data_IF_459118038300
#
_entry.id   IF_459118038300
#
_cell.length_a   1.000
_cell.length_b   1.000
_cell.length_c   1.000
_cell.angle_alpha   90.00
_cell.angle_beta   90.00
_cell.angle_gamma   90.00
#
_symmetry.space_group_name_H-M   'P 1'
#
loop_
_entity.id
_entity.type
_entity.pdbx_description
1 polymer ?
#
# COMPACT_ATOMS: atom_id res chain seq x y z
N UNK A 1 -23.24 -13.61 14.35
CA UNK A 1 -22.44 -13.94 14.10
C UNK A 1 -21.85 -13.68 12.69
N UNK A 2 -21.42 -12.44 12.59
CA UNK A 2 -21.18 -11.99 11.54
C UNK A 2 -19.50 -11.56 11.35
N UNK A 3 -19.31 -12.50 10.81
CA UNK A 3 -17.41 -12.49 11.16
C UNK A 3 -16.67 -12.10 9.49
N UNK A 4 -17.22 -11.32 9.17
CA UNK A 4 -16.80 -11.06 7.63
C UNK A 4 -16.40 -9.57 7.44
N UNK A 5 -16.43 -8.80 8.36
CA UNK A 5 -16.46 -7.35 8.61
C UNK A 5 -15.39 -7.03 8.95
N UNK A 6 -14.48 -7.65 9.12
CA UNK A 6 -12.89 -7.20 10.13
C UNK A 6 -11.74 -7.41 9.37
N UNK A 7 -11.66 -7.84 7.43
CA UNK A 7 -10.42 -7.74 7.36
C UNK A 7 -10.82 -7.25 5.40
N UNK A 8 -11.93 -6.49 5.90
CA UNK A 8 -11.45 -5.35 4.15
C UNK A 8 -10.52 -4.23 4.96
N UNK A 9 -9.24 -4.89 3.89
CA UNK A 9 -8.06 -3.78 3.83
C UNK A 9 -8.48 -2.64 3.33
N UNK A 10 -8.58 -1.26 4.27
CA UNK A 10 -8.86 0.02 3.55
C UNK A 10 -7.96 0.44 3.25
N UNK A 11 -7.57 -0.39 2.15
CA UNK A 11 -6.72 0.29 0.72
C UNK A 11 -6.51 1.60 0.59
N UNK A 12 -8.00 2.33 0.53
CA UNK A 12 -8.28 3.88 0.61
C UNK A 12 -7.53 4.54 1.90
N UNK A 13 -7.79 4.09 3.25
CA UNK A 13 -7.13 4.79 4.53
C UNK A 13 -5.67 4.54 4.19
N UNK A 14 -5.16 3.09 3.91
CA UNK A 14 -3.72 2.98 3.74
C UNK A 14 -2.87 3.86 2.64
N UNK A 15 -3.75 3.98 1.85
CA UNK A 15 -3.12 4.61 0.38
C UNK A 15 -2.77 6.21 0.70
N UNK A 16 -4.30 7.08 1.57
CA UNK A 16 -3.92 8.36 2.26
C UNK A 16 -3.20 7.98 3.28
N UNK A 17 -2.60 7.29 3.93
CA UNK A 17 -1.21 7.49 5.13
C UNK A 17 -0.29 7.59 3.82
N UNK A 18 -0.34 6.86 2.78
CA UNK A 18 1.19 6.87 2.39
C UNK A 18 1.36 8.15 1.51
N UNK A 19 0.22 8.88 1.16
CA UNK A 19 0.27 10.51 0.64
C UNK A 19 0.65 11.35 2.05
N UNK A 20 0.21 11.26 3.08
CA UNK A 20 0.28 12.08 4.21
C UNK A 20 2.26 11.83 4.32
N UNK A 21 2.17 10.51 4.24
CA UNK A 21 3.87 9.81 4.98
C UNK A 21 5.24 11.08 3.91
N UNK A 22 4.19 10.80 2.80
CA UNK A 22 4.98 11.30 1.00
C UNK A 22 4.98 13.18 1.55
N UNK A 23 4.13 13.72 1.48
CA UNK A 23 4.26 15.08 1.66
C UNK A 23 5.19 15.28 3.22
N UNK A 24 4.87 14.89 4.41
CA UNK A 24 5.92 14.88 5.60
C UNK A 24 7.17 14.75 5.07
N UNK A 25 7.67 13.83 4.10
CA UNK A 25 9.10 13.66 3.68
C UNK A 25 9.49 14.80 2.63
N UNK A 26 8.73 15.23 2.09
CA UNK A 26 8.36 16.21 0.99
C UNK A 26 8.63 18.00 1.98
N UNK A 27 8.25 17.51 2.69
CA UNK A 27 8.29 18.84 3.98
C UNK A 27 9.15 18.70 4.54
N UNK A 28 10.18 17.79 5.01
CA UNK A 28 11.88 17.56 5.92
C UNK A 28 12.75 17.99 4.88
N UNK A 29 12.35 17.26 3.22
CA UNK A 29 13.33 17.64 2.85
C UNK A 29 13.59 19.58 2.48
N UNK A 30 12.55 20.25 2.14
CA UNK A 30 12.30 21.63 2.15
C UNK A 30 12.89 22.22 3.59
N UNK A 31 12.70 21.43 4.50
CA UNK A 31 13.05 22.51 5.68
C UNK A 31 14.48 22.18 6.06
N UNK A 32 15.07 20.89 5.34
CA UNK A 32 16.79 20.82 5.20
C UNK A 32 17.43 21.47 4.46
N UNK A 33 17.11 22.18 3.25
CA UNK A 33 17.17 22.44 2.04
C UNK A 33 17.09 24.37 2.60
N UNK A 34 16.49 25.15 4.01
CA UNK A 34 16.78 26.19 3.99
C UNK A 34 17.91 26.00 5.39
N UNK A 35 18.04 24.33 5.95
CA UNK A 35 18.78 24.41 6.94
C UNK A 35 20.42 24.25 6.33
N UNK A 36 20.66 23.85 4.75
CA UNK A 36 21.57 24.12 4.02
C UNK A 36 22.05 25.30 3.03
N UNK A 37 21.00 26.29 3.61
CA UNK A 37 21.61 27.70 3.03
C UNK A 37 21.83 28.64 4.17
N UNK A 38 21.89 28.43 5.52
CA UNK A 38 21.92 28.87 6.47
C UNK A 38 23.40 28.06 7.22
N UNK A 39 23.99 27.03 6.54
CA UNK A 39 25.11 26.02 7.06
C UNK A 39 26.42 26.55 6.61
N UNK A 40 26.37 27.13 5.10
CA UNK A 40 27.41 26.98 3.96
C UNK A 40 28.17 28.11 4.53
N UNK A 41 28.97 28.17 5.41
CA UNK A 41 30.07 29.25 5.62
C UNK A 41 29.82 30.16 6.40
N UNK A 42 29.04 30.30 6.74
CA UNK A 42 28.27 31.87 7.56
C UNK A 42 28.09 31.64 9.27
N UNK A 43 28.87 30.25 9.63
CA UNK A 43 28.53 30.37 11.41
C UNK A 43 29.79 30.74 11.86
N UNK A 44 31.30 30.59 11.05
CA UNK A 44 32.21 31.35 11.48
C UNK A 44 33.19 30.96 12.41
N UNK A 45 32.95 29.84 12.44
CA UNK A 45 34.43 28.61 13.22
C UNK A 45 33.89 27.42 12.53
N UNK A 46 35.55 26.76 12.05
CA UNK A 46 35.55 25.58 10.88
C UNK A 46 34.65 23.88 11.74
N UNK A 47 34.80 23.77 13.49
CA UNK A 47 34.28 23.01 13.85
C UNK A 47 32.24 22.90 14.08
N UNK A 48 32.31 24.18 13.81
CA UNK A 48 30.20 24.80 13.48
C UNK A 48 30.10 23.93 12.42
N UNK A 49 30.64 24.55 11.39
CA UNK A 49 31.15 24.07 9.68
C UNK A 49 30.98 22.39 9.77
N UNK A 50 32.04 22.11 10.12
CA UNK A 50 32.21 20.77 10.14
C UNK A 50 30.65 19.39 10.84
N UNK A 51 30.04 20.23 12.35
CA UNK A 51 29.37 19.59 12.82
C UNK A 51 27.90 19.65 11.53
N UNK A 52 27.78 21.21 11.21
CA UNK A 52 26.61 21.39 10.48
C UNK A 52 26.75 20.26 9.03
N UNK A 53 28.08 19.97 8.79
CA UNK A 53 28.04 19.29 7.70
C UNK A 53 27.81 17.74 7.81
N UNK A 54 28.21 17.12 8.77
CA UNK A 54 28.17 15.76 9.68
C UNK A 54 26.25 15.91 9.84
N UNK A 55 25.79 16.69 10.30
CA UNK A 55 24.57 16.84 10.76
C UNK A 55 23.93 16.33 9.16
N UNK A 56 23.93 17.44 8.56
CA UNK A 56 23.24 17.74 7.08
C UNK A 56 23.31 16.26 6.29
N UNK A 57 24.58 15.75 6.31
CA UNK A 57 24.79 14.29 5.59
C UNK A 57 24.03 13.55 6.53
N UNK A 58 23.91 13.63 7.53
CA UNK A 58 22.39 12.43 8.39
C UNK A 58 21.29 13.03 8.15
N UNK A 59 21.00 13.79 8.34
CA UNK A 59 19.72 14.45 8.55
C UNK A 59 19.13 13.77 6.49
N UNK A 60 19.89 14.12 5.69
CA UNK A 60 19.18 13.61 4.03
C UNK A 60 19.89 12.21 3.75
N UNK A 61 20.02 11.58 4.81
CA UNK A 61 20.35 10.04 4.45
C UNK A 61 18.67 9.54 5.23
N UNK A 62 18.22 10.37 6.55
CA UNK A 62 17.31 9.92 7.15
C UNK A 62 16.20 10.08 6.48
N UNK A 63 16.12 11.30 5.88
CA UNK A 63 14.67 11.84 4.86
C UNK A 63 14.95 10.84 3.95
N UNK A 64 15.80 9.64 2.86
CA UNK A 64 15.83 8.93 1.97
C UNK A 64 15.69 7.74 2.58
N UNK A 65 15.63 7.20 3.43
CA UNK A 65 15.67 6.20 4.04
C UNK A 65 13.83 6.12 4.45
N UNK A 66 13.27 7.36 5.02
CA UNK A 66 11.78 7.44 5.34
C UNK A 66 11.04 7.40 4.35
N UNK A 67 11.79 7.99 3.30
CA UNK A 67 10.69 7.66 1.77
C UNK A 67 10.93 6.74 0.89
N UNK A 68 12.02 5.68 1.32
CA UNK A 68 12.29 4.36 0.35
C UNK A 68 11.35 3.00 1.18
N UNK A 69 10.88 3.60 2.65
CA UNK A 69 10.48 3.25 3.49
C UNK A 69 9.11 3.32 3.02
N UNK A 70 8.18 4.32 2.99
CA UNK A 70 7.05 4.81 2.49
C UNK A 70 6.65 3.96 1.04
N UNK A 71 7.65 4.47 0.11
CA UNK A 71 7.15 3.68 -1.20
C UNK A 71 7.56 2.33 -0.78
N UNK A 72 8.04 1.29 -0.15
CA UNK A 72 7.87 0.38 0.05
C UNK A 72 6.77 -0.35 0.83
N UNK A 73 6.08 0.55 1.88
CA UNK A 73 4.94 0.18 1.82
C UNK A 73 3.72 0.12 1.40
N UNK A 74 3.40 1.58 0.73
CA UNK A 74 2.48 2.27 -0.65
C UNK A 74 2.59 0.62 -1.63
N UNK A 75 3.87 0.24 -2.48
CA UNK A 75 3.92 -1.02 -3.34
C UNK A 75 3.56 -2.11 -2.54
N UNK A 76 3.82 -2.82 -1.43
CA UNK A 76 3.21 -3.43 -0.57
C UNK A 76 1.53 -4.04 -0.55
N UNK A 77 0.78 -2.52 -0.24
CA UNK A 77 -0.42 -2.46 -0.31
C UNK A 77 -0.88 -2.50 -1.70
N UNK A 78 -0.39 -1.53 -2.66
CA UNK A 78 -0.86 -2.31 -4.25
C UNK A 78 -0.83 -3.19 -4.69
N UNK A 79 -0.15 -4.67 -4.06
CA UNK A 79 0.05 -5.85 -3.99
C UNK A 79 -1.20 -6.34 -4.00
N UNK A 80 -1.17 -6.35 -2.32
CA UNK A 80 -2.04 -6.64 -1.62
C UNK A 80 -3.44 -6.53 -2.06
N UNK A 81 -3.79 -5.58 -2.48
CA UNK A 81 -5.20 -4.48 -2.59
C UNK A 81 -5.33 -6.06 -4.38
N UNK A 82 -4.17 -5.40 -4.85
CA UNK A 82 -4.43 -6.66 -6.56
C UNK A 82 -4.46 -8.38 -6.18
N UNK A 83 -4.12 -8.58 -5.17
CA UNK A 83 -4.07 -10.28 -4.74
C UNK A 83 -5.90 -10.12 -4.41
N UNK A 84 -6.10 -9.40 -3.75
CA UNK A 84 -7.37 -9.75 -2.79
C UNK A 84 -8.35 -9.70 -4.23
N UNK A 85 -8.41 -8.64 -4.99
CA UNK A 85 -9.32 -8.30 -6.40
C UNK A 85 -8.94 -9.48 -7.33
N UNK A 86 -7.96 -10.13 -7.49
CA UNK A 86 -8.05 -10.93 -8.52
C UNK A 86 -8.35 -12.42 -7.74
N UNK A 87 -8.33 -12.83 -6.66
CA UNK A 87 -8.97 -13.45 -6.11
C UNK A 87 -10.40 -13.46 -6.05
N UNK A 88 -10.75 -12.72 -5.57
CA UNK A 88 -12.40 -12.39 -5.70
C UNK A 88 -12.79 -12.47 -7.03
N UNK A 89 -12.39 -11.83 -7.85
CA UNK A 89 -12.42 -11.99 -8.96
C UNK A 89 -12.61 -13.54 -9.89
N UNK A 90 -11.74 -14.35 -9.56
CA UNK A 90 -11.99 -15.85 -9.76
C UNK A 90 -12.66 -16.54 -8.91
N UNK A 91 -12.81 -16.32 -7.68
CA UNK A 91 -14.08 -16.99 -6.96
C UNK A 91 -15.08 -16.61 -7.57
N UNK A 92 -15.60 -15.20 -7.79
CA UNK A 92 -16.62 -14.71 -8.62
C UNK A 92 -17.09 -15.76 -10.37
N UNK A 93 -16.30 -15.79 -10.45
CA UNK A 93 -16.00 -16.31 -12.06
C UNK A 93 -16.37 -18.16 -11.84
N UNK A 94 -15.66 -18.41 -11.09
CA UNK A 94 -15.82 -19.83 -10.91
C UNK A 94 -17.63 -20.19 -10.18
N UNK A 95 -17.78 -19.35 -9.29
CA UNK A 95 -19.34 -19.53 -8.99
C UNK A 95 -20.35 -19.10 -10.05
N UNK A 96 -20.05 -18.17 -11.00
CA UNK A 96 -20.84 -17.95 -12.27
C UNK A 96 -20.61 -18.84 -12.78
N UNK A 97 -19.34 -19.75 -13.35
CA UNK A 97 -19.32 -20.97 -14.29
C UNK A 97 -20.38 -22.20 -13.55
N UNK A 98 -20.34 -22.22 -12.79
CA UNK A 98 -20.79 -23.23 -11.67
C UNK A 98 -22.55 -23.48 -11.35
N UNK A 99 -23.04 -21.78 -11.82
CA UNK A 99 -24.65 -21.42 -11.60
C UNK A 99 -24.69 -21.71 -13.47
N UNK A 100 -24.04 -21.69 -14.29
CA UNK A 100 -24.42 -21.51 -15.48
C UNK A 100 -24.25 -23.27 -16.07
N UNK A 101 -23.48 -23.69 -15.56
CA UNK A 101 -23.23 -25.26 -15.33
C UNK A 101 -24.66 -26.18 -15.03
N UNK A 102 -25.10 -25.59 -14.15
CA UNK A 102 -26.47 -26.07 -13.57
C UNK A 102 -27.73 -25.93 -14.21
N UNK A 103 -27.72 -24.69 -15.47
CA UNK A 103 -29.03 -24.38 -15.91
C UNK A 103 -29.08 -25.41 -17.31
N UNK A 104 -28.20 -26.13 -18.03
CA UNK A 104 -27.95 -26.63 -19.18
C UNK A 104 -28.43 -28.24 -19.23
N UNK A 105 -29.10 -28.78 -18.03
CA UNK A 105 -29.35 -30.27 -18.14
C UNK A 105 -31.28 -30.46 -18.71
N UNK A 106 -30.98 -30.72 -19.87
CA UNK A 106 -32.21 -30.98 -20.77
C UNK A 106 -33.33 -31.76 -20.08
N UNK A 107 -34.45 -31.74 -20.49
CA UNK A 107 -35.85 -32.45 -20.25
C UNK A 107 -35.85 -33.87 -20.60
N UNK A 108 -36.54 -34.37 -20.14
CA UNK A 108 -37.35 -35.61 -20.64
C UNK A 108 -36.12 -37.14 -20.00
N UNK A 109 -36.68 -37.44 -18.73
CA UNK A 109 -36.90 -38.83 -18.62
C UNK A 109 -37.89 -38.84 -17.47
N UNK A 110 -38.39 -39.83 -17.51
CA UNK A 110 -39.80 -40.08 -17.22
C UNK A 110 -39.65 -40.37 -15.54
N UNK A 111 -40.75 -40.57 -14.76
CA UNK A 111 -40.82 -40.72 -13.35
C UNK A 111 -40.80 -42.50 -13.32
N UNK A 112 -39.36 -43.22 -12.60
CA UNK A 112 -39.67 -43.94 -11.81
C UNK A 112 -38.84 -43.79 -10.66
N UNK A 113 -39.80 -44.20 -9.61
CA UNK A 113 -39.19 -43.96 -8.44
C UNK A 113 -38.39 -45.26 -7.98
N UNK A 114 -37.43 -45.20 -6.74
CA UNK A 114 -36.21 -46.02 -6.36
C UNK A 114 -36.64 -46.99 -5.20
N UNK A 115 -38.25 -46.72 -4.60
CA UNK A 115 -38.45 -47.49 -3.57
C UNK A 115 -39.75 -47.77 -3.73
N UNK A 116 -40.00 -49.13 -4.17
CA UNK A 116 -41.50 -50.00 -3.67
C UNK A 116 -40.77 -50.37 -2.67
#
# INVERSE_FOLDING_TARGET
>A
MGGSEQFTVDVEELGSLATRLRRCTESMEYAGGDLRSATVGDLGHSRIDEAGAEFKSSWEYGIRQIRDLTDAIKQGLEATARAYNETDGAVRQAFAKGIRGSDGGNGTTAATSPFG
#
